data_IF_293660646119
#
_entry.id   IF_293660646119
#
_cell.length_a   1.000
_cell.length_b   1.000
_cell.length_c   1.000
_cell.angle_alpha   90.00
_cell.angle_beta   90.00
_cell.angle_gamma   90.00
#
_symmetry.space_group_name_H-M   'P 1'
#
loop_
_entity.id
_entity.type
_entity.pdbx_description
1 polymer ?
#
# COMPACT_ATOMS: atom_id res chain seq x y z
N UNK A 1 -39.61 4.38 17.31
CA UNK A 1 -38.29 3.91 16.74
C UNK A 1 -38.05 2.48 16.23
N UNK A 2 -38.22 2.03 15.02
CA UNK A 2 -37.93 0.62 15.09
C UNK A 2 -36.71 0.51 15.02
N UNK A 3 -36.43 -0.63 15.79
CA UNK A 3 -35.20 -1.18 16.00
C UNK A 3 -34.09 -1.88 14.73
N UNK A 4 -33.65 -0.99 14.15
CA UNK A 4 -32.21 -1.69 12.97
C UNK A 4 -31.79 -2.52 13.38
N UNK A 5 -31.95 -3.67 12.55
CA UNK A 5 -30.70 -4.55 12.76
C UNK A 5 -29.49 -4.37 12.34
N UNK A 6 -28.41 -5.06 13.74
CA UNK A 6 -27.10 -4.62 13.05
C UNK A 6 -26.57 -4.96 11.64
N UNK A 7 -26.45 -6.02 11.11
CA UNK A 7 -26.76 -6.10 9.74
C UNK A 7 -26.94 -4.87 8.66
N UNK A 8 -27.68 -4.61 8.96
CA UNK A 8 -28.41 -3.29 8.00
C UNK A 8 -27.43 -2.29 8.15
N UNK A 9 -26.83 -1.30 9.56
CA UNK A 9 -26.16 -0.86 10.24
C UNK A 9 -24.91 -0.91 9.45
N UNK A 10 -24.13 -1.40 9.76
CA UNK A 10 -22.63 -1.80 8.97
C UNK A 10 -22.66 -2.11 7.38
N UNK A 11 -23.80 -2.11 6.85
CA UNK A 11 -23.85 -2.26 5.37
C UNK A 11 -23.61 -0.81 5.11
N UNK A 12 -24.05 0.11 5.66
CA UNK A 12 -24.73 1.36 5.39
C UNK A 12 -23.55 2.32 5.96
N UNK A 13 -22.87 1.94 6.94
CA UNK A 13 -21.22 2.64 7.20
C UNK A 13 -20.11 2.30 6.55
N UNK A 14 -20.12 1.14 5.38
CA UNK A 14 -18.84 1.01 4.75
C UNK A 14 -18.69 0.96 3.26
N UNK A 15 -20.06 1.98 2.44
CA UNK A 15 -20.20 2.55 1.57
C UNK A 15 -18.86 3.53 1.34
N UNK A 16 -18.91 4.19 2.15
CA UNK A 16 -17.76 5.23 1.48
C UNK A 16 -17.18 5.82 2.52
N UNK A 17 -16.13 5.15 3.19
CA UNK A 17 -15.29 5.67 4.15
C UNK A 17 -13.91 5.28 3.04
N UNK A 18 -13.89 6.36 2.17
CA UNK A 18 -12.66 6.33 1.70
C UNK A 18 -12.03 7.93 2.67
N UNK A 19 -11.41 6.97 3.83
CA UNK A 19 -10.55 7.87 4.42
C UNK A 19 -9.78 8.97 3.87
N UNK A 20 -9.49 10.04 4.19
CA UNK A 20 -8.96 11.24 3.13
C UNK A 20 -7.19 10.75 3.86
N UNK A 21 -7.06 9.81 3.32
CA UNK A 21 -5.48 9.30 3.52
C UNK A 21 -4.50 9.33 2.16
N UNK A 22 -3.54 9.93 2.26
CA UNK A 22 -3.02 9.92 1.31
C UNK A 22 -2.09 8.35 1.28
N UNK A 23 -2.18 8.17 -0.85
CA UNK A 23 -1.81 6.83 -1.03
C UNK A 23 -0.58 6.96 -0.94
N UNK A 24 -0.59 5.59 0.04
CA UNK A 24 1.11 5.06 0.33
C UNK A 24 1.83 4.32 -0.66
N UNK A 25 3.37 4.88 -0.78
CA UNK A 25 3.88 3.85 -1.71
C UNK A 25 4.51 2.51 -1.53
N UNK A 26 3.86 1.66 -2.87
CA UNK A 26 4.40 0.25 -1.92
C UNK A 26 5.96 0.00 -1.83
N UNK A 27 5.95 -0.82 -0.79
CA UNK A 27 7.18 -1.28 -0.59
C UNK A 27 7.91 -2.72 -0.02
N UNK A 28 8.70 -3.16 -0.68
CA UNK A 28 9.42 -4.39 -0.41
C UNK A 28 10.08 -4.79 0.45
N UNK A 29 10.30 -6.34 0.91
CA UNK A 29 10.91 -6.80 1.90
C UNK A 29 12.45 -7.35 1.20
N UNK A 30 12.11 -7.74 -0.04
CA UNK A 30 13.55 -8.05 -0.91
C UNK A 30 13.55 -7.22 -2.04
N UNK A 31 15.00 -7.15 -2.06
CA UNK A 31 15.45 -6.49 -3.80
C UNK A 31 14.53 -7.06 -5.00
N UNK A 32 14.73 -8.31 -4.98
CA UNK A 32 14.30 -9.01 -6.25
C UNK A 32 12.72 -8.75 -6.60
N UNK A 33 11.86 -8.97 -5.02
CA UNK A 33 10.40 -8.35 -5.45
C UNK A 33 9.88 -7.47 -5.75
N UNK A 34 11.11 -6.04 -5.67
CA UNK A 34 10.78 -4.64 -6.13
C UNK A 34 11.24 -4.77 -7.35
N UNK A 35 12.52 -5.89 -8.04
CA UNK A 35 12.84 -5.51 -9.35
C UNK A 35 11.88 -5.67 -10.38
N UNK A 36 10.64 -7.30 -9.59
CA UNK A 36 9.63 -7.86 -10.70
C UNK A 36 8.58 -6.91 -10.62
N UNK A 37 8.37 -6.24 -9.61
CA UNK A 37 7.08 -5.48 -9.60
C UNK A 37 7.91 -3.94 -10.47
N UNK A 38 8.88 -3.16 -10.61
CA UNK A 38 9.24 -2.15 -11.47
C UNK A 38 9.01 -2.66 -13.09
N UNK A 39 9.38 -4.25 -13.05
CA UNK A 39 9.37 -4.54 -14.90
C UNK A 39 7.92 -4.95 -14.78
N UNK A 40 7.02 -5.49 -13.96
CA UNK A 40 5.68 -5.45 -14.37
C UNK A 40 4.91 -4.00 -14.62
N UNK A 41 5.77 -3.18 -14.11
CA UNK A 41 5.14 -1.48 -13.98
C UNK A 41 5.35 -0.77 -15.51
N UNK A 42 6.70 -1.59 -16.33
CA UNK A 42 7.41 -0.83 -17.17
C UNK A 42 8.09 -0.13 -17.09
N UNK A 43 8.26 0.11 -15.80
CA UNK A 43 9.41 1.11 -15.37
C UNK A 43 10.82 0.63 -15.70
N UNK A 44 11.69 1.55 -16.91
CA UNK A 44 12.72 1.16 -16.88
C UNK A 44 13.89 1.80 -16.31
N UNK A 45 13.83 3.08 -15.57
CA UNK A 45 14.66 3.99 -14.59
C UNK A 45 14.25 3.64 -13.58
N UNK A 46 14.62 3.24 -13.10
CA UNK A 46 14.38 3.27 -11.09
C UNK A 46 15.63 2.77 -10.15
N UNK A 47 15.71 3.15 -9.25
CA UNK A 47 16.44 3.52 -8.10
C UNK A 47 15.56 2.62 -6.65
N UNK A 48 16.18 1.70 -6.54
CA UNK A 48 15.52 0.91 -5.12
C UNK A 48 16.90 1.38 -3.79
N UNK A 49 15.30 1.61 -2.74
CA UNK A 49 15.84 3.00 -1.97
C UNK A 49 14.94 2.08 -0.34
N UNK A 50 16.07 1.40 0.12
CA UNK A 50 16.12 1.21 1.45
C UNK A 50 15.47 2.64 2.60
N UNK A 51 13.91 2.45 3.03
CA UNK A 51 13.41 3.73 3.70
C UNK A 51 13.50 3.23 5.31
N UNK A 52 13.86 1.70 5.47
CA UNK A 52 13.90 1.35 7.16
C UNK A 52 15.31 1.36 7.57
N UNK A 53 15.28 2.29 8.91
CA UNK A 53 16.33 2.53 9.78
C UNK A 53 17.13 1.55 10.33
N UNK A 54 16.41 0.34 10.46
CA UNK A 54 16.21 -0.69 11.27
C UNK A 54 17.11 -1.94 10.38
N UNK A 55 17.72 -2.11 10.78
CA UNK A 55 19.20 -3.48 10.09
C UNK A 55 17.73 -4.93 10.19
N UNK A 56 16.91 -5.05 11.28
CA UNK A 56 16.65 -6.61 10.96
C UNK A 56 14.94 -6.23 9.78
N UNK A 57 15.10 -5.04 9.49
CA UNK A 57 13.38 -4.78 8.93
C UNK A 57 13.94 -4.14 7.42
N UNK A 58 14.33 -4.73 6.48
CA UNK A 58 14.47 -3.90 5.03
C UNK A 58 13.06 -3.57 4.20
N UNK A 59 12.68 -2.32 3.86
CA UNK A 59 11.37 -1.74 3.52
C UNK A 59 12.36 -0.94 2.01
N UNK A 60 12.26 -1.74 1.06
CA UNK A 60 12.66 -1.06 -0.47
C UNK A 60 11.47 -0.55 -1.18
N UNK A 61 11.38 0.45 -1.25
CA UNK A 61 10.98 1.21 -2.50
C UNK A 61 11.13 1.39 -3.53
N UNK A 62 11.13 1.72 -4.91
CA UNK A 62 11.28 1.79 -6.35
C UNK A 62 11.14 3.23 -6.31
N UNK A 63 11.76 3.85 -6.88
CA UNK A 63 11.48 5.42 -7.27
C UNK A 63 12.24 5.32 -8.54
N UNK A 64 11.25 5.91 -9.03
CA UNK A 64 11.49 6.14 -10.53
C UNK A 64 12.28 7.28 -10.95
N UNK A 65 13.31 7.45 -11.94
CA UNK A 65 13.89 8.81 -12.22
C UNK A 65 13.11 9.57 -13.10
#
# INVERSE_FOLDING_TARGET
MAKVHTRVKRKATNKDKDRNRSKRPKTFKTKESAKKYAEGKGIKKYNLVNISTKDNKQKIKVVSQ
#
